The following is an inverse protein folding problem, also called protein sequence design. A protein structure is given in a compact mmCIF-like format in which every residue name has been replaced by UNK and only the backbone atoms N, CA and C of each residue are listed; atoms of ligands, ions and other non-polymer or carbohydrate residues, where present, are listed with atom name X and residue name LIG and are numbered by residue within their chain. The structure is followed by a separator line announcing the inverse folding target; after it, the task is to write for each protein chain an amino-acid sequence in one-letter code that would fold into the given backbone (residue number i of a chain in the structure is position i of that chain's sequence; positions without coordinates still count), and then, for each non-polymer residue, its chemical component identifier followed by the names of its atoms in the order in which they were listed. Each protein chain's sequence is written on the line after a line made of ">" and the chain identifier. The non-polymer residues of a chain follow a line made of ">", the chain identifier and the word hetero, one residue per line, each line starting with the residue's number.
data_IF_933075592321
#
_entry.id   IF_933075592321
#
_cell.length_a   1.000
_cell.length_b   1.000
_cell.length_c   1.000
_cell.angle_alpha   90.00
_cell.angle_beta   90.00
_cell.angle_gamma   90.00
#
_symmetry.space_group_name_H-M   'P 1'
#
loop_
_entity.id
_entity.type
_entity.pdbx_description
1 polymer ?
#
# COMPACT_ATOMS: atom_id res chain seq x y z
N UNK A 1 4.27 -17.16 9.30
CA UNK A 1 3.74 -16.02 8.54
C UNK A 1 4.12 -14.72 8.67
N UNK A 2 4.88 -13.74 8.05
CA UNK A 2 5.57 -12.82 8.63
C UNK A 2 5.27 -11.50 7.37
N UNK A 3 4.43 -10.70 8.29
CA UNK A 3 3.11 -9.56 7.56
C UNK A 3 4.32 -8.33 7.44
N UNK A 4 3.79 -7.59 5.80
CA UNK A 4 4.53 -6.77 5.19
C UNK A 4 5.32 -5.83 6.43
N UNK A 5 4.43 -5.19 7.36
CA UNK A 5 5.10 -4.33 8.58
C UNK A 5 6.11 -4.68 9.35
N UNK A 6 6.51 -6.26 9.63
CA UNK A 6 7.48 -6.94 9.95
C UNK A 6 8.85 -7.31 9.06
N UNK A 7 8.97 -7.04 7.51
CA UNK A 7 9.44 -6.97 6.79
C UNK A 7 10.38 -5.77 5.84
N UNK A 8 9.56 -4.69 5.89
CA UNK A 8 10.08 -3.10 5.47
C UNK A 8 11.09 -2.49 6.33
N UNK A 9 11.94 -2.13 5.19
CA UNK A 9 13.37 -1.46 5.70
C UNK A 9 13.16 -0.05 5.37
N UNK A 10 13.67 0.87 5.87
CA UNK A 10 13.33 2.46 5.68
C UNK A 10 14.42 2.71 4.24
N UNK A 11 13.75 3.17 3.43
CA UNK A 11 14.36 3.17 1.79
C UNK A 11 15.19 4.60 1.40
N UNK A 12 15.53 5.30 2.67
CA UNK A 12 16.50 6.37 2.62
C UNK A 12 16.01 7.62 3.80
N UNK A 13 16.09 8.26 3.36
CA UNK A 13 16.16 10.06 4.59
C UNK A 13 14.89 10.55 4.16
N UNK A 14 14.02 11.10 5.34
CA UNK A 14 12.47 11.79 4.71
C UNK A 14 13.18 13.38 4.21
N UNK A 15 12.84 13.41 3.32
CA UNK A 15 13.36 13.99 2.20
C UNK A 15 12.37 15.69 2.47
N UNK A 16 10.91 15.41 3.12
CA UNK A 16 10.37 16.52 3.37
C UNK A 16 9.51 15.71 4.21
N UNK A 17 10.16 16.21 6.09
CA UNK A 17 9.83 15.99 7.24
C UNK A 17 7.98 16.61 6.76
N UNK A 18 7.91 17.79 6.98
CA UNK A 18 6.76 18.01 7.50
C UNK A 18 5.23 18.01 6.83
N UNK A 19 5.87 17.37 5.60
CA UNK A 19 4.52 16.63 4.81
C UNK A 19 4.38 15.08 4.79
N UNK A 20 5.46 14.59 5.71
CA UNK A 20 5.26 13.26 6.26
C UNK A 20 4.50 13.54 7.50
N UNK A 21 5.30 14.47 8.60
CA UNK A 21 4.60 14.36 9.70
C UNK A 21 2.87 14.93 9.44
N UNK A 22 2.13 15.56 8.97
CA UNK A 22 0.97 15.86 8.33
C UNK A 22 0.40 14.56 8.07
N UNK A 23 0.68 13.69 7.12
CA UNK A 23 0.68 12.63 6.94
C UNK A 23 0.33 11.75 7.95
N UNK A 24 1.12 11.59 9.15
CA UNK A 24 1.47 10.52 9.84
C UNK A 24 0.12 11.18 10.88
N UNK A 25 0.32 12.16 11.44
CA UNK A 25 -1.04 13.00 12.40
C UNK A 25 -2.23 12.09 12.01
N UNK A 26 -3.05 12.23 10.64
CA UNK A 26 -3.98 11.57 9.42
C UNK A 26 -3.76 10.51 10.28
N UNK A 27 -3.00 9.64 9.79
CA UNK A 27 -3.10 8.06 9.50
C UNK A 27 -2.82 7.97 11.14
N UNK A 28 -2.41 8.68 11.97
CA UNK A 28 -2.71 7.96 13.43
C UNK A 28 -3.74 8.08 14.34
N UNK A 29 -4.77 8.99 13.35
CA UNK A 29 -5.90 9.69 13.81
C UNK A 29 -7.17 8.38 12.73
N UNK A 30 -6.93 7.88 12.23
CA UNK A 30 -7.20 6.90 11.56
C UNK A 30 -6.95 5.36 11.86
N UNK A 31 -5.64 5.23 12.56
CA UNK A 31 -5.47 4.02 13.33
C UNK A 31 -5.70 3.86 14.31
N UNK A 32 -6.26 4.92 15.41
CA UNK A 32 -7.01 4.73 16.55
C UNK A 32 -8.31 4.58 16.49
N UNK A 33 -8.92 4.92 15.13
CA UNK A 33 -10.26 4.53 15.37
C UNK A 33 -10.24 3.13 14.55
N UNK A 34 -9.20 2.63 13.89
CA UNK A 34 -9.30 1.26 13.11
C UNK A 34 -8.77 0.01 14.27
N UNK A 35 -7.96 0.54 15.22
CA UNK A 35 -7.25 -0.22 16.36
C UNK A 35 -6.08 -0.48 15.53
N UNK A 36 -5.30 -0.52 15.13
CA UNK A 36 -3.92 -0.70 14.26
C UNK A 36 -2.97 0.33 14.51
N UNK A 37 -3.19 1.08 15.59
CA UNK A 37 -1.82 1.97 15.75
C UNK A 37 -0.67 1.57 15.75
N UNK A 38 -0.24 0.28 16.36
CA UNK A 38 1.09 -0.73 16.70
C UNK A 38 1.19 -0.93 15.77
N UNK A 39 0.50 -1.25 14.69
CA UNK A 39 1.17 -1.62 13.08
C UNK A 39 1.93 -0.02 12.43
N UNK A 40 0.72 0.46 12.27
CA UNK A 40 0.96 2.42 11.91
C UNK A 40 2.46 2.68 12.40
N UNK A 41 2.86 2.51 14.00
CA UNK A 41 3.95 2.51 14.78
C UNK A 41 5.28 1.94 14.39
N UNK A 42 5.11 0.57 14.37
CA UNK A 42 5.82 -0.26 13.92
C UNK A 42 6.77 -0.16 12.34
N UNK A 43 5.45 0.26 11.42
CA UNK A 43 5.78 0.58 9.93
C UNK A 43 6.29 1.88 9.94
N UNK A 44 6.01 2.76 10.41
CA UNK A 44 6.18 4.98 10.01
C UNK A 44 7.46 5.06 9.72
N UNK A 45 8.76 4.04 10.20
CA UNK A 45 10.07 4.27 10.09
C UNK A 45 10.68 3.87 8.81
N UNK A 46 9.48 3.32 7.74
CA UNK A 46 10.29 2.65 6.35
C UNK A 46 8.74 3.70 6.02
N UNK A 47 7.72 3.99 6.19
CA UNK A 47 6.41 4.56 5.26
C UNK A 47 6.91 6.25 4.98
N UNK A 48 7.38 6.68 6.16
CA UNK A 48 7.76 7.97 5.99
C UNK A 48 8.77 8.80 4.83
N UNK A 49 9.94 7.91 4.26
CA UNK A 49 10.76 8.65 3.28
C UNK A 49 9.83 8.30 1.89
N UNK A 50 8.98 6.94 1.80
CA UNK A 50 8.34 6.83 0.75
C UNK A 50 7.28 7.75 0.64
N UNK A 51 6.58 8.15 1.90
CA UNK A 51 5.36 8.74 1.40
C UNK A 51 5.60 10.08 1.37
N UNK A 52 7.12 10.59 1.99
CA UNK A 52 8.14 12.66 1.71
C UNK A 52 8.61 12.34 0.42
N UNK A 53 8.74 11.14 -0.48
CA UNK A 53 9.22 11.39 -1.83
C UNK A 53 8.10 11.46 -2.95
N UNK A 54 7.58 10.81 -2.31
CA UNK A 54 5.44 10.46 -3.52
C UNK A 54 4.52 11.42 -2.98
N UNK A 55 4.11 12.25 -3.62
CA UNK A 55 2.82 13.01 -3.04
C UNK A 55 1.84 11.63 -3.29
N UNK A 56 1.93 10.74 -4.85
CA UNK A 56 0.55 9.98 -4.87
C UNK A 56 0.70 8.91 -4.35
N UNK A 57 1.47 8.37 -3.50
CA UNK A 57 1.65 7.84 -2.39
C UNK A 57 0.90 7.72 -1.40
N UNK A 58 1.67 8.85 -0.67
CA UNK A 58 1.05 9.71 0.37
C UNK A 58 -0.54 9.80 0.32
N UNK A 59 -0.89 10.43 -1.13
CA UNK A 59 -2.65 10.58 -1.33
C UNK A 59 -3.39 9.04 -0.64
N UNK A 60 -2.62 8.06 -1.89
CA UNK A 60 -3.29 6.81 -1.61
C UNK A 60 -3.65 6.40 -0.24
N UNK A 61 -2.31 6.53 0.48
CA UNK A 61 -2.67 6.27 2.00
C UNK A 61 -3.69 6.88 2.69
N UNK A 62 -3.65 8.20 2.73
CA UNK A 62 -4.68 9.44 3.17
C UNK A 62 -6.05 9.17 2.72
N UNK A 63 -6.45 9.08 1.91
CA UNK A 63 -7.32 8.50 1.06
C UNK A 63 -8.62 7.53 1.54
N UNK A 64 -7.45 6.21 1.70
CA UNK A 64 -7.51 4.94 2.17
C UNK A 64 -6.99 4.22 3.52
N UNK A 65 -7.15 4.88 4.43
CA UNK A 65 -5.89 3.88 5.75
C UNK A 65 -6.55 2.74 5.93
N UNK A 66 -7.51 2.66 5.97
CA UNK A 66 -8.00 1.22 6.09
C UNK A 66 -7.35 0.14 4.96
N UNK A 67 -6.82 0.36 3.85
CA UNK A 67 -6.45 -0.48 2.69
C UNK A 67 -5.17 -0.16 2.91
N UNK A 68 -4.20 0.41 3.68
CA UNK A 68 -2.89 0.28 3.88
C UNK A 68 -3.41 -0.27 4.89
N UNK A 69 -3.67 -0.54 6.09
CA UNK A 69 -3.77 -1.45 6.98
C UNK A 69 -3.71 -2.92 6.73
N UNK A 70 -4.55 -3.10 6.23
CA UNK A 70 -4.93 -4.13 4.81
C UNK A 70 -3.61 -4.75 4.61
N UNK A 71 -2.74 -3.94 3.36
CA UNK A 71 -1.38 -4.37 3.31
C UNK A 71 -0.23 -4.44 4.35
N UNK A 72 -0.26 -4.01 5.08
CA UNK A 72 0.77 -3.56 6.77
C UNK A 72 0.50 -4.98 7.06
N UNK A 73 -0.83 -5.30 7.43
CA UNK A 73 -0.72 -6.59 8.25
C UNK A 73 -1.01 -7.91 7.81
N UNK A 74 -1.12 -7.89 5.82
CA UNK A 74 -1.17 -9.17 5.08
C UNK A 74 0.49 -9.21 5.01
N UNK A 75 0.59 -10.59 4.66
CA UNK A 75 2.12 -10.81 3.68
C UNK A 75 1.92 -10.49 2.44
N UNK A 76 2.46 -10.16 1.77
CA UNK A 76 2.52 -8.93 0.31
C UNK A 76 2.09 -10.00 -0.92
N UNK A 77 2.53 -11.28 -0.74
CA UNK A 77 1.93 -12.33 -1.25
C UNK A 77 0.58 -12.76 -1.87
N UNK A 78 0.23 -12.78 -0.18
CA UNK A 78 -1.00 -13.12 -0.37
C UNK A 78 -1.87 -11.64 -0.47
N UNK A 79 -1.32 -11.05 -0.36
CA UNK A 79 -2.35 -9.98 -0.42
C UNK A 79 -3.21 -9.78 -1.71
N UNK A 80 -1.68 -9.38 -3.23
CA UNK A 80 -1.85 -9.52 -4.32
C UNK A 80 -2.35 -10.36 -4.97
N UNK A 81 -2.73 -11.69 -3.99
CA UNK A 81 -3.32 -12.89 -5.12
C UNK A 81 -4.58 -12.72 -4.42
N UNK A 82 -4.80 -11.76 -3.38
CA UNK A 82 -6.29 -11.56 -3.21
C UNK A 82 -7.33 -10.11 -3.93
N UNK A 83 -5.99 -8.82 -4.61
CA UNK A 83 -6.20 -8.12 -5.36
C UNK A 83 -6.40 -8.94 -7.04
N UNK A 84 -5.62 -9.83 -7.15
CA UNK A 84 -5.87 -10.37 -8.39
C UNK A 84 -6.97 -10.73 -8.59
N UNK A 85 -7.40 -12.07 -7.25
CA UNK A 85 -8.72 -12.57 -7.15
C UNK A 85 -9.73 -12.01 -7.27
N UNK A 86 -10.31 -10.58 -6.51
CA UNK A 86 -10.88 -9.41 -6.41
C UNK A 86 -11.11 -8.81 -8.10
N UNK A 87 -9.99 -8.58 -8.58
CA UNK A 87 -10.26 -8.03 -9.78
C UNK A 87 -10.50 -8.83 -11.02
N UNK A 88 -10.30 -9.94 -10.85
CA UNK A 88 -10.66 -11.09 -11.93
C UNK A 88 -12.75 -11.90 -11.78
N UNK A 89 -12.83 -11.32 -9.91
CA UNK A 89 -14.35 -11.41 -10.39
C UNK A 89 -15.01 -10.10 -10.31
N UNK A 90 -14.44 -9.16 -10.82
CA UNK A 90 -15.34 -7.34 -11.48
C UNK A 90 -16.60 -8.44 -12.57
N UNK A 91 -17.62 -8.18 -12.53
CA UNK A 91 -18.13 -8.06 -13.82
C UNK A 91 -19.36 -7.28 -14.05
N UNK A 92 -19.68 -6.83 -15.44
CA UNK A 92 -20.73 -6.10 -15.72
C UNK A 92 -20.30 -5.34 -17.25
N UNK A 93 -21.27 -4.32 -17.29
CA UNK A 93 -20.83 -3.06 -18.49
C UNK A 93 -19.43 -2.27 -18.11
N UNK A 94 -18.82 -2.11 -18.82
CA UNK A 94 -17.14 -0.89 -19.07
C UNK A 94 -17.31 0.04 -17.82
N UNK A 95 -18.38 0.72 -17.68
CA UNK A 95 -18.59 1.76 -17.03
C UNK A 95 -18.93 1.47 -15.50
N UNK A 96 -19.43 -0.03 -15.13
CA UNK A 96 -19.63 -0.02 -13.76
C UNK A 96 -18.11 -0.51 -13.32
N UNK A 97 -17.21 -1.21 -13.97
CA UNK A 97 -15.95 -1.69 -13.42
C UNK A 97 -14.87 -0.68 -13.59
N UNK A 98 -14.99 0.38 -14.14
CA UNK A 98 -14.35 1.69 -14.32
C UNK A 98 -13.98 1.90 -12.93
N UNK A 99 -14.99 2.12 -11.63
CA UNK A 99 -14.73 2.91 -10.00
C UNK A 99 -13.41 1.66 -9.81
N UNK A 100 -14.14 0.02 -9.50
CA UNK A 100 -13.82 -0.66 -8.53
C UNK A 100 -12.44 -0.90 -8.96
N UNK A 101 -12.18 -1.05 -10.75
CA UNK A 101 -10.85 -1.09 -11.27
C UNK A 101 -10.07 -0.13 -10.62
N UNK A 102 -10.08 0.63 -10.61
CA UNK A 102 -9.69 2.26 -9.90
C UNK A 102 -8.82 1.90 -8.46
N UNK A 103 -10.28 1.66 -7.60
CA UNK A 103 -9.54 1.30 -6.43
C UNK A 103 -8.79 -0.38 -6.13
N UNK A 104 -8.86 -1.03 -6.90
CA UNK A 104 -8.03 -2.09 -6.76
C UNK A 104 -6.70 -2.14 -7.35
N UNK A 105 -6.83 -1.44 -8.42
CA UNK A 105 -4.93 -0.51 -8.91
C UNK A 105 -4.35 0.37 -8.54
N UNK A 106 -5.09 1.02 -7.64
CA UNK A 106 -4.72 2.16 -6.47
C UNK A 106 -3.99 1.15 -5.43
N UNK A 107 -4.99 0.08 -4.82
CA UNK A 107 -4.12 -0.51 -3.65
C UNK A 107 -3.24 -1.10 -4.44
N UNK A 108 -3.08 -2.14 -5.21
CA UNK A 108 -2.04 -2.37 -5.92
C UNK A 108 -0.63 -1.73 -6.44
N UNK A 109 -0.74 -0.64 -6.14
CA UNK A 109 0.25 0.61 -6.54
C UNK A 109 0.85 0.88 -5.23
N UNK A 110 0.08 0.61 -4.31
CA UNK A 110 0.47 0.83 -2.83
C UNK A 110 1.00 -0.25 -2.31
N UNK A 111 0.87 -1.70 -2.32
CA UNK A 111 1.17 -2.49 -1.98
C UNK A 111 2.79 -3.03 -2.86
N UNK A 112 2.74 -2.94 -4.09
CA UNK A 112 4.19 -2.86 -4.42
C UNK A 112 5.09 -2.08 -4.46
N UNK A 113 4.67 -0.66 -4.46
CA UNK A 113 5.44 0.60 -3.97
C UNK A 113 5.96 0.30 -3.03
N UNK A 114 5.40 -0.36 -1.59
CA UNK A 114 5.93 -0.21 -0.52
C UNK A 114 6.64 -1.88 -0.56
N UNK A 115 6.47 -2.64 -1.10
CA UNK A 115 7.20 -4.32 -0.81
C UNK A 115 8.60 -4.10 -1.63
N UNK A 116 8.73 -3.18 -2.52
CA UNK A 116 9.89 -2.20 -3.57
C UNK A 116 10.81 -1.56 -3.33
N UNK A 117 10.06 -0.31 -2.83
CA UNK A 117 11.12 0.61 -1.54
C UNK A 117 11.45 -0.35 0.03
N UNK A 118 10.79 -0.51 0.07
CA UNK A 118 10.46 -1.35 1.33
C UNK A 118 11.44 -2.90 1.59
N UNK A 119 12.14 -2.87 0.54
CA UNK A 119 13.07 -4.38 -0.01
C UNK A 119 12.70 -5.26 -0.34
N UNK A 120 11.16 -5.87 0.43
CA UNK A 120 10.53 -6.78 0.21
C UNK A 120 10.89 -7.62 -1.17
N UNK A 121 10.43 -7.39 -2.32
CA UNK A 121 10.28 -7.26 -3.46
C UNK A 121 11.52 -7.34 -4.47
N UNK A 122 12.22 -7.78 -5.57
CA UNK A 122 13.20 -7.66 -6.44
C UNK A 122 12.12 -7.12 -7.36
N UNK A 123 12.73 -5.95 -8.84
CA UNK A 123 12.16 -5.51 -9.95
C UNK A 123 10.95 -6.58 -10.29
N UNK A 124 11.56 -7.67 -10.44
CA UNK A 124 11.03 -8.93 -11.37
C UNK A 124 9.47 -9.40 -10.58
N UNK A 125 9.69 -9.45 -9.30
CA UNK A 125 9.05 -9.79 -8.28
C UNK A 125 7.60 -8.60 -8.71
N UNK A 126 8.20 -7.16 -8.41
CA UNK A 126 7.21 -5.90 -8.73
C UNK A 126 6.52 -6.03 -9.94
N UNK A 127 7.48 -6.08 -11.14
CA UNK A 127 6.97 -6.21 -12.58
C UNK A 127 5.69 -7.49 -12.84
N UNK A 128 6.21 -8.61 -12.49
CA UNK A 128 4.85 -9.43 -12.77
C UNK A 128 4.09 -9.58 -11.63
N UNK A 129 3.72 -8.43 -10.76
CA UNK A 129 3.00 -8.40 -10.04
C UNK A 129 1.74 -7.34 -11.06
N UNK A 130 2.49 -5.84 -11.74
CA UNK A 130 2.06 -5.01 -12.25
C UNK A 130 0.93 -5.72 -13.64
N UNK A 131 1.85 -6.86 -14.42
CA UNK A 131 1.36 -7.72 -15.27
C UNK A 131 0.16 -8.37 -14.84
N UNK A 132 0.62 -9.10 -13.72
CA UNK A 132 -0.72 -10.50 -13.72
C UNK A 132 -1.95 -9.17 -13.39
N UNK A 133 -2.09 -7.82 -12.81
CA UNK A 133 -2.71 -7.43 -12.93
C UNK A 133 -3.69 -7.32 -14.05
N UNK A 134 -2.59 -6.72 -14.71
CA UNK A 134 -2.85 -6.68 -16.38
C UNK A 134 -3.79 -7.17 -17.08
N UNK A 135 -3.24 -8.33 -17.05
CA UNK A 135 -3.88 -9.68 -17.48
C UNK A 135 -5.39 -10.33 -16.55
N UNK A 136 -5.51 -9.99 -15.26
CA UNK A 136 -6.70 -10.66 -14.44
C UNK A 136 -8.31 -9.31 -14.71
#
# INVERSE_FOLDING_TARGET
>A
MTNLTQRLTPCGPVVDAPAAGRLHERLVEAAAEGGWGETLAAAWPALAPVFAASPYLAGLARRRPAQLRTILESEPEDRLDAILTETAALSGPPDALKAPLRVLKAELHLLTALADLGGVWDLDAVTGALSRFADA
#
